data_IF_876656988907
#
_entry.id   IF_876656988907
#
_cell.length_a   1.000
_cell.length_b   1.000
_cell.length_c   1.000
_cell.angle_alpha   90.00
_cell.angle_beta   90.00
_cell.angle_gamma   90.00
#
_symmetry.space_group_name_H-M   'P 1'
#
loop_
_entity.id
_entity.type
_entity.pdbx_description
1 polymer ?
#
# COMPACT_ATOMS: atom_id res chain seq x y z
N UNK A 1 12.14 -20.39 3.34
CA UNK A 1 13.29 -19.82 2.34
C UNK A 1 13.53 -18.46 2.73
N UNK A 2 14.69 -17.91 2.05
CA UNK A 2 15.22 -16.65 1.59
C UNK A 2 14.70 -15.66 1.03
N UNK A 3 14.37 -14.60 1.71
CA UNK A 3 13.23 -13.61 1.35
C UNK A 3 14.35 -11.81 1.59
N UNK A 4 14.45 -11.54 0.15
CA UNK A 4 15.30 -9.95 0.55
C UNK A 4 13.86 -9.11 0.75
N UNK A 5 13.77 -8.00 1.63
CA UNK A 5 13.21 -6.60 1.63
C UNK A 5 13.36 -5.67 1.55
N UNK A 6 13.26 -4.50 0.92
CA UNK A 6 13.97 -3.25 0.51
C UNK A 6 12.56 -2.71 1.02
N UNK A 7 13.07 -1.29 1.77
CA UNK A 7 11.86 -0.33 2.45
C UNK A 7 11.91 -1.23 3.56
N UNK A 8 12.49 -2.05 4.52
CA UNK A 8 11.98 -2.72 5.77
C UNK A 8 12.15 -1.58 6.55
N UNK A 9 11.80 -0.41 6.98
CA UNK A 9 12.05 0.45 7.98
C UNK A 9 10.49 1.43 7.87
N UNK A 10 10.06 1.07 6.13
CA UNK A 10 8.98 1.76 6.13
C UNK A 10 7.36 0.90 6.68
N UNK A 11 6.16 1.89 7.03
CA UNK A 11 5.20 1.34 7.62
C UNK A 11 4.41 0.17 7.19
N UNK A 12 4.78 -0.28 5.91
CA UNK A 12 4.52 -1.78 5.42
C UNK A 12 5.90 -2.61 5.98
N UNK A 13 6.95 -2.42 5.34
CA UNK A 13 8.19 -3.26 5.18
C UNK A 13 8.88 -3.86 6.95
N UNK A 14 8.35 -2.45 7.88
CA UNK A 14 9.02 -3.18 9.30
C UNK A 14 8.09 -4.34 9.90
N UNK A 15 6.28 -4.21 9.48
CA UNK A 15 5.48 -5.53 9.50
C UNK A 15 5.85 -6.33 8.57
N UNK A 16 6.06 -6.70 7.86
CA UNK A 16 6.41 -7.67 6.46
C UNK A 16 7.44 -8.22 7.09
N UNK A 17 8.69 -7.55 7.40
CA UNK A 17 9.86 -8.46 7.97
C UNK A 17 9.95 -9.12 8.97
N UNK A 18 8.94 -8.33 10.02
CA UNK A 18 8.52 -9.18 11.46
C UNK A 18 7.91 -10.16 11.33
N UNK A 19 6.43 -10.22 10.51
CA UNK A 19 5.46 -11.52 10.24
C UNK A 19 6.82 -12.67 9.44
N UNK A 20 7.28 -12.04 8.37
CA UNK A 20 8.08 -13.21 7.41
C UNK A 20 9.55 -14.16 8.28
N UNK A 21 9.49 -13.21 8.91
CA UNK A 21 10.73 -13.34 9.60
C UNK A 21 11.02 -14.63 11.01
N UNK A 22 9.03 -14.98 11.25
CA UNK A 22 8.94 -16.02 12.23
C UNK A 22 9.01 -17.02 11.04
N UNK A 23 8.72 -17.49 9.62
CA UNK A 23 8.91 -18.69 9.17
C UNK A 23 9.72 -18.58 7.66
N UNK A 24 10.47 -17.82 7.70
CA UNK A 24 11.54 -17.18 6.83
C UNK A 24 13.21 -16.73 7.49
N UNK A 25 14.11 -16.76 6.28
CA UNK A 25 15.10 -16.22 6.94
C UNK A 25 15.22 -14.77 5.83
N UNK A 26 14.72 -13.88 6.70
CA UNK A 26 14.19 -12.72 5.87
C UNK A 26 15.57 -11.68 6.28
N UNK A 27 15.87 -10.98 4.72
CA UNK A 27 16.88 -9.93 5.08
C UNK A 27 16.49 -8.57 4.78
N UNK A 28 16.30 -7.81 5.53
CA UNK A 28 15.32 -6.84 5.91
C UNK A 28 16.48 -5.29 5.37
N UNK A 29 16.30 -4.72 4.87
CA UNK A 29 16.98 -3.22 3.79
C UNK A 29 16.35 -1.99 4.05
N UNK A 30 16.82 -1.16 4.79
CA UNK A 30 16.18 0.13 4.60
C UNK A 30 17.15 1.13 3.88
N UNK A 31 16.54 2.32 3.62
CA UNK A 31 17.18 2.92 2.76
C UNK A 31 18.50 3.70 3.39
N UNK A 32 19.34 2.99 4.49
CA UNK A 32 20.40 3.47 4.91
C UNK A 32 21.44 2.36 4.60
N UNK A 33 20.95 1.23 4.27
CA UNK A 33 21.29 -0.22 3.98
C UNK A 33 21.68 -0.80 2.79
N UNK A 34 20.83 -0.17 2.36
CA UNK A 34 21.02 -0.17 0.33
C UNK A 34 19.73 1.25 -0.06
N UNK A 35 20.61 1.73 -0.92
CA UNK A 35 20.27 2.47 -2.01
C UNK A 35 19.95 1.92 -3.68
N UNK A 36 18.62 2.23 -3.52
CA UNK A 36 18.21 1.28 -4.68
C UNK A 36 18.16 1.88 -6.29
N UNK A 37 18.99 3.69 -6.22
CA UNK A 37 19.11 4.10 -6.95
C UNK A 37 20.84 3.68 -7.48
N UNK A 38 21.60 3.17 -6.63
CA UNK A 38 22.59 2.85 -6.49
C UNK A 38 23.00 1.07 -7.57
N UNK A 39 22.73 1.26 -8.99
CA UNK A 39 22.70 -0.38 -9.61
C UNK A 39 23.48 -1.36 -9.36
N UNK A 40 24.86 -0.92 -8.83
CA UNK A 40 26.17 -1.88 -8.74
C UNK A 40 25.57 -2.07 -7.04
N UNK A 41 25.44 -1.31 -6.03
CA UNK A 41 24.88 -1.97 -4.58
C UNK A 41 23.91 -2.51 -5.03
N UNK A 42 22.91 -2.60 -5.71
CA UNK A 42 22.04 -3.54 -5.83
C UNK A 42 22.14 -4.86 -6.10
N UNK A 43 22.98 -4.78 -7.27
CA UNK A 43 23.63 -6.02 -7.54
C UNK A 43 24.62 -6.75 -6.87
N UNK A 44 25.28 -5.98 -5.61
CA UNK A 44 26.02 -6.50 -4.76
C UNK A 44 25.10 -7.19 -3.72
N UNK A 45 24.63 -6.86 -3.30
CA UNK A 45 23.93 -7.05 -1.96
C UNK A 45 23.15 -8.45 -2.30
N UNK A 46 22.37 -8.41 -3.93
CA UNK A 46 21.14 -9.21 -4.26
C UNK A 46 22.15 -11.04 -4.40
N UNK A 47 23.28 -10.58 -5.32
CA UNK A 47 24.34 -11.61 -5.53
C UNK A 47 25.17 -11.74 -4.22
N UNK A 48 25.24 -11.37 -3.36
CA UNK A 48 25.71 -11.89 -2.03
C UNK A 48 24.88 -13.16 -0.95
N UNK A 49 23.28 -12.40 -0.89
CA UNK A 49 22.27 -13.13 -0.54
C UNK A 49 21.58 -14.30 -1.47
N UNK A 50 21.52 -13.73 -2.50
CA UNK A 50 20.61 -15.00 -3.23
C UNK A 50 19.45 -15.30 -2.98
N UNK A 51 18.58 -14.18 -2.86
CA UNK A 51 17.55 -14.53 -2.10
C UNK A 51 16.41 -15.62 -3.21
N UNK A 52 15.30 -16.01 -2.60
CA UNK A 52 14.51 -16.92 -3.87
C UNK A 52 13.33 -15.99 -4.26
N UNK A 53 13.16 -14.96 -2.91
CA UNK A 53 12.53 -13.93 -3.54
C UNK A 53 12.92 -12.42 -2.63
N UNK A 54 12.43 -11.34 -3.37
CA UNK A 54 12.30 -9.92 -3.57
C UNK A 54 11.12 -9.33 -3.07
N UNK A 55 10.69 -8.42 -2.15
CA UNK A 55 9.76 -7.79 -1.61
C UNK A 55 10.25 -6.49 -1.45
N UNK A 56 9.39 -5.63 -2.75
CA UNK A 56 10.36 -4.54 -3.21
C UNK A 56 9.34 -3.48 -2.69
N UNK A 57 9.63 -2.86 -1.81
CA UNK A 57 8.54 -1.64 -0.89
C UNK A 57 9.29 -0.57 -0.92
N UNK A 58 10.40 -0.20 -1.29
CA UNK A 58 11.27 0.84 -1.23
C UNK A 58 10.63 1.81 -2.14
N UNK A 59 10.20 2.97 -1.88
CA UNK A 59 9.78 3.96 -2.26
C UNK A 59 9.67 5.19 -1.68
N UNK A 60 9.45 6.20 -2.52
CA UNK A 60 8.79 7.96 -2.17
C UNK A 60 7.17 7.49 -2.09
N UNK A 61 6.72 7.40 -1.21
CA UNK A 61 5.05 6.84 -1.22
C UNK A 61 4.09 8.28 -0.95
N UNK A 62 4.77 9.52 -0.54
CA UNK A 62 3.53 10.76 -0.69
C UNK A 62 3.40 11.09 -1.72
N UNK A 63 2.08 11.15 -2.26
CA UNK A 63 1.78 11.84 -3.38
C UNK A 63 2.19 13.24 -3.71
N UNK A 64 1.98 14.65 -2.16
CA UNK A 64 2.22 15.53 -2.58
C UNK A 64 3.67 16.20 -2.69
N UNK A 65 4.73 14.79 -2.04
CA UNK A 65 6.23 15.00 -2.48
C UNK A 65 6.34 14.75 -3.83
N UNK A 66 6.32 13.76 -4.09
CA UNK A 66 6.46 13.27 -5.84
C UNK A 66 5.55 14.38 -6.83
N UNK A 67 4.60 15.09 -6.39
CA UNK A 67 4.27 15.94 -7.34
C UNK A 67 5.12 17.07 -7.17
N UNK A 68 5.58 17.35 -6.03
CA UNK A 68 6.18 18.81 -6.15
C UNK A 68 8.07 18.41 -6.75
N UNK A 69 8.48 17.10 -6.73
CA UNK A 69 9.66 16.91 -6.67
C UNK A 69 9.33 15.64 -7.52
N UNK A 70 9.20 15.62 -9.15
CA UNK A 70 9.17 14.75 -9.78
C UNK A 70 10.19 13.97 -10.35
N UNK A 71 11.57 14.48 -10.41
CA UNK A 71 12.55 13.53 -10.56
C UNK A 71 12.66 13.17 -9.34
N UNK A 72 13.14 13.09 -8.54
CA UNK A 72 13.42 12.43 -7.47
C UNK A 72 12.25 11.25 -7.24
N UNK A 73 10.92 11.53 -7.33
CA UNK A 73 10.42 10.41 -7.41
C UNK A 73 10.66 9.66 -8.42
N UNK A 74 10.63 9.80 -9.72
CA UNK A 74 11.35 9.16 -11.12
C UNK A 74 12.63 8.19 -10.64
N UNK A 75 13.98 8.91 -10.03
CA UNK A 75 14.74 8.19 -9.88
C UNK A 75 14.77 7.11 -9.04
N UNK A 76 13.88 7.39 -7.70
CA UNK A 76 13.61 6.50 -6.69
C UNK A 76 12.50 5.30 -7.03
N UNK A 77 11.26 5.50 -7.47
CA UNK A 77 10.06 5.18 -7.88
C UNK A 77 10.15 3.97 -9.22
N UNK A 78 11.13 4.34 -10.40
CA UNK A 78 11.16 3.83 -11.66
C UNK A 78 12.57 3.12 -11.40
N UNK A 79 13.25 4.51 -11.43
CA UNK A 79 14.83 3.49 -11.64
C UNK A 79 15.35 2.65 -11.16
N UNK A 80 15.21 3.37 -9.80
CA UNK A 80 15.26 1.96 -8.49
C UNK A 80 14.31 0.47 -9.07
N UNK A 81 13.36 0.74 -8.95
CA UNK A 81 12.59 -0.26 -9.20
C UNK A 81 13.03 -1.24 -10.64
N UNK A 82 13.72 -1.06 -11.51
CA UNK A 82 14.23 -1.32 -12.40
C UNK A 82 15.50 -2.14 -12.05
N UNK A 83 16.63 -1.37 -11.50
CA UNK A 83 17.87 -2.13 -10.54
C UNK A 83 17.38 -3.03 -9.84
N UNK A 84 16.32 -2.94 -9.21
CA UNK A 84 16.00 -4.26 -7.96
C UNK A 84 15.67 -5.32 -8.75
N UNK A 85 14.98 -4.84 -10.03
CA UNK A 85 14.02 -5.86 -10.99
C UNK A 85 15.61 -6.58 -12.19
N UNK A 86 16.34 -6.15 -12.47
CA UNK A 86 17.24 -6.00 -13.09
C UNK A 86 18.06 -7.64 -12.05
N UNK A 87 18.45 -7.16 -11.11
CA UNK A 87 19.24 -8.09 -10.09
C UNK A 87 18.43 -9.20 -9.48
N UNK A 88 17.08 -9.53 -9.77
CA UNK A 88 16.46 -10.45 -9.00
C UNK A 88 16.71 -11.22 -10.53
N UNK A 89 16.60 -10.79 -11.71
CA UNK A 89 16.59 -11.45 -12.91
C UNK A 89 17.94 -12.50 -12.88
N UNK A 90 18.68 -11.73 -12.92
CA UNK A 90 20.36 -12.14 -12.40
C UNK A 90 19.89 -13.47 -11.47
N UNK A 91 19.59 -13.66 -10.17
CA UNK A 91 19.84 -14.61 -9.73
C UNK A 91 18.52 -15.44 -9.69
N UNK A 92 17.22 -15.19 -10.57
CA UNK A 92 16.02 -16.01 -10.68
C UNK A 92 14.87 -15.41 -9.43
N UNK A 93 15.16 -14.87 -8.62
CA UNK A 93 14.26 -14.19 -8.03
C UNK A 93 13.00 -14.15 -8.45
N UNK A 94 12.02 -14.43 -7.37
CA UNK A 94 10.44 -14.09 -7.81
C UNK A 94 10.34 -13.00 -7.26
N UNK A 95 10.37 -11.75 -7.65
CA UNK A 95 9.92 -10.57 -7.05
C UNK A 95 8.65 -9.81 -6.68
N UNK A 96 8.20 -9.07 -5.70
CA UNK A 96 7.01 -8.69 -5.48
C UNK A 96 7.15 -7.66 -5.57
N UNK A 97 6.29 -6.63 -6.22
CA UNK A 97 6.68 -5.30 -6.21
C UNK A 97 5.18 -4.53 -5.30
N UNK A 98 5.63 -3.44 -4.26
CA UNK A 98 4.40 -2.13 -4.42
C UNK A 98 3.69 -1.60 -4.61
N UNK A 99 3.24 -1.62 -5.82
CA UNK A 99 2.25 -0.84 -6.73
C UNK A 99 1.09 -0.01 -5.81
N UNK A 100 0.22 0.62 -6.48
CA UNK A 100 -0.58 1.86 -5.63
C UNK A 100 -1.82 1.64 -6.45
N UNK A 101 -2.59 2.08 -6.05
CA UNK A 101 -4.40 2.38 -6.29
C UNK A 101 -4.35 3.83 -6.70
N UNK A 102 -3.40 4.28 -6.64
CA UNK A 102 -2.88 5.90 -7.01
C UNK A 102 -2.70 5.86 -8.96
N UNK A 103 -2.80 4.69 -9.79
CA UNK A 103 -2.54 4.33 -10.71
C UNK A 103 -4.13 4.74 -11.23
N UNK A 104 -4.93 4.35 -10.36
CA UNK A 104 -6.38 4.64 -11.21
C UNK A 104 -6.82 6.18 -10.87
N UNK A 105 -6.02 7.01 -10.48
CA UNK A 105 -6.51 8.59 -10.38
C UNK A 105 -6.28 9.40 -11.65
N UNK A 106 -8.24 9.81 -11.55
CA UNK A 106 -8.18 10.72 -12.59
C UNK A 106 -8.86 9.35 -14.14
N UNK A 107 -9.03 8.38 -13.92
CA UNK A 107 -9.31 7.53 -14.36
C UNK A 107 -11.17 7.75 -14.78
N UNK A 108 -11.60 7.70 -16.01
CA UNK A 108 -12.93 7.95 -16.32
C UNK A 108 -13.33 6.12 -16.49
N UNK A 109 -14.36 5.72 -15.95
CA UNK A 109 -15.17 4.36 -16.51
C UNK A 109 -16.16 3.81 -15.44
N UNK A 110 -16.83 2.53 -15.97
CA UNK A 110 -17.24 1.88 -14.65
C UNK A 110 -16.54 0.97 -13.48
N UNK A 111 -16.82 1.41 -12.19
CA UNK A 111 -16.39 0.61 -11.14
C UNK A 111 -17.37 -0.09 -10.47
N UNK A 112 -16.42 -1.06 -9.92
CA UNK A 112 -14.59 -1.31 -9.00
C UNK A 112 -13.96 -1.74 -10.78
N UNK A 113 -12.79 -0.68 -10.40
CA UNK A 113 -11.54 -0.71 -11.53
C UNK A 113 -10.90 -2.60 -11.17
N UNK A 114 -10.75 -2.89 -12.51
CA UNK A 114 -9.78 -4.31 -12.59
C UNK A 114 -8.55 -3.90 -12.92
N UNK A 115 -7.72 -5.13 -13.40
CA UNK A 115 -6.60 -4.66 -13.82
C UNK A 115 -6.11 -4.50 -14.97
N UNK A 116 -7.63 -4.55 -15.94
CA UNK A 116 -7.59 -4.81 -17.32
C UNK A 116 -7.64 -3.11 -18.05
N UNK A 117 -7.91 -2.46 -17.12
CA UNK A 117 -8.12 -1.20 -17.48
C UNK A 117 -7.34 -0.66 -18.01
N UNK A 118 -7.27 0.46 -19.22
CA UNK A 118 -5.91 1.12 -19.64
C UNK A 118 -6.21 2.37 -18.75
N UNK A 119 -4.66 2.31 -18.26
CA UNK A 119 -4.52 3.84 -16.87
C UNK A 119 -4.06 4.74 -17.71
N UNK A 120 -4.27 5.97 -17.36
CA UNK A 120 -3.69 7.33 -17.14
C UNK A 120 -3.79 8.27 -16.25
N UNK A 121 -3.10 7.82 -15.34
CA UNK A 121 -2.80 8.44 -14.10
C UNK A 121 -2.70 9.91 -13.91
N UNK A 122 -3.33 10.37 -13.20
CA UNK A 122 -3.60 11.99 -13.03
C UNK A 122 -2.24 12.68 -12.46
N UNK A 123 -1.91 11.66 -11.30
CA UNK A 123 -1.09 12.66 -10.58
C UNK A 123 0.37 11.80 -10.82
N UNK A 124 1.51 12.37 -10.77
CA UNK A 124 2.40 11.94 -10.66
C UNK A 124 3.68 10.69 -10.29
N UNK A 125 2.85 10.66 -8.52
CA UNK A 125 2.97 9.49 -7.83
C UNK A 125 2.43 7.98 -8.56
N UNK A 126 1.26 8.02 -9.05
CA UNK A 126 0.61 6.50 -9.99
C UNK A 126 0.92 6.80 -11.16
N UNK A 127 1.73 8.14 -11.98
CA UNK A 127 2.25 7.74 -13.65
C UNK A 127 3.55 6.72 -12.96
N UNK A 128 4.67 6.88 -12.27
CA UNK A 128 5.63 6.86 -11.54
C UNK A 128 5.49 5.00 -11.25
N UNK A 129 4.28 4.68 -10.54
CA UNK A 129 3.90 3.23 -10.11
C UNK A 129 3.75 2.20 -11.28
N UNK A 130 2.53 3.10 -12.80
CA UNK A 130 2.77 2.65 -13.17
C UNK A 130 3.65 2.12 -14.34
N UNK A 131 4.85 3.41 -14.51
CA UNK A 131 5.58 3.27 -15.68
C UNK A 131 6.76 2.09 -14.75
N UNK A 132 6.96 2.22 -13.43
CA UNK A 132 7.40 1.10 -12.65
C UNK A 132 7.19 -0.16 -12.92
N UNK A 133 5.65 -0.65 -12.91
CA UNK A 133 5.16 -2.11 -12.93
C UNK A 133 4.98 -2.13 -14.68
N UNK A 134 5.19 -1.39 -15.39
CA UNK A 134 5.63 -1.69 -16.71
C UNK A 134 7.04 -2.43 -17.31
N UNK A 135 7.63 -1.37 -16.87
CA UNK A 135 9.09 -1.66 -16.61
C UNK A 135 9.78 -2.75 -15.95
N UNK A 136 9.54 -3.35 -14.72
CA UNK A 136 9.57 -4.31 -14.15
C UNK A 136 8.97 -6.24 -14.76
N UNK A 137 7.36 -5.95 -15.37
CA UNK A 137 7.03 -7.51 -15.90
C UNK A 137 7.77 -7.27 -17.52
N UNK A 138 8.25 -6.38 -18.27
CA UNK A 138 9.12 -6.19 -19.31
C UNK A 138 10.19 -6.66 -19.20
N UNK A 139 11.09 -6.81 -18.28
CA UNK A 139 12.26 -7.34 -17.23
C UNK A 139 11.51 -8.57 -16.90
N UNK A 140 11.05 -9.02 -15.70
CA UNK A 140 10.22 -9.91 -15.31
C UNK A 140 9.31 -10.33 -15.41
N UNK A 141 8.65 -11.35 -16.29
CA UNK A 141 7.27 -11.48 -16.78
C UNK A 141 7.09 -12.20 -15.52
N UNK A 142 7.48 -12.68 -14.76
CA UNK A 142 7.01 -13.82 -13.55
C UNK A 142 6.94 -13.09 -12.13
N UNK A 143 7.31 -11.86 -12.51
CA UNK A 143 7.14 -10.55 -11.22
C UNK A 143 5.56 -10.40 -10.95
N UNK A 144 5.50 -9.96 -9.73
CA UNK A 144 4.23 -9.65 -9.22
C UNK A 144 3.77 -8.20 -8.96
N UNK A 145 2.74 -7.23 -9.28
CA UNK A 145 2.37 -6.04 -8.82
C UNK A 145 1.54 -5.98 -8.17
N UNK A 146 1.60 -5.62 -6.87
CA UNK A 146 0.16 -5.24 -6.10
C UNK A 146 0.24 -4.03 -5.97
N UNK A 147 -1.27 -3.43 -6.21
CA UNK A 147 -1.93 -2.15 -6.50
C UNK A 147 -2.84 -1.98 -5.27
N UNK A 148 -1.59 -1.54 -4.31
CA UNK A 148 -2.25 -1.34 -2.76
C UNK A 148 -3.21 -0.41 -2.40
N UNK A 149 -4.21 -0.60 -2.04
CA UNK A 149 -5.25 0.43 -1.61
C UNK A 149 -4.55 1.36 0.07
N UNK A 150 -5.06 2.49 0.07
CA UNK A 150 -4.59 3.19 1.39
C UNK A 150 -4.53 2.44 2.58
N UNK A 151 -3.78 2.46 3.75
CA UNK A 151 -3.43 1.18 4.34
C UNK A 151 -3.40 2.59 6.14
N UNK A 152 -4.04 1.74 6.91
CA UNK A 152 -3.39 1.84 8.41
C UNK A 152 -3.17 1.03 9.17
N UNK A 153 -2.68 1.49 10.21
CA UNK A 153 -2.95 0.68 11.41
C UNK A 153 -3.39 1.05 13.01
N UNK A 154 -3.42 0.37 14.02
CA UNK A 154 -3.77 1.00 15.33
C UNK A 154 -3.20 2.08 15.78
N UNK A 155 -3.33 2.71 16.19
CA UNK A 155 -2.23 3.87 16.66
C UNK A 155 -1.11 3.63 18.11
N UNK A 156 -1.99 2.55 19.04
CA UNK A 156 -1.49 2.04 19.72
C UNK A 156 0.31 0.94 19.60
N UNK A 157 -0.21 0.77 18.16
CA UNK A 157 1.05 -0.58 17.59
C UNK A 157 2.57 0.28 17.84
N UNK A 158 3.44 0.27 18.20
CA UNK A 158 4.86 0.19 18.77
C UNK A 158 5.81 0.16 17.51
N UNK A 159 5.07 0.21 16.39
CA UNK A 159 5.62 0.12 14.64
C UNK A 159 5.30 1.72 14.33
N UNK A 160 6.55 1.61 13.20
CA UNK A 160 6.28 2.97 12.57
C UNK A 160 4.62 3.18 12.06
N UNK A 161 4.04 4.11 12.51
CA UNK A 161 3.05 4.66 12.15
C UNK A 161 2.80 5.81 10.53
N UNK A 162 1.82 5.50 9.98
CA UNK A 162 1.19 6.07 8.86
C UNK A 162 0.90 7.66 9.50
N UNK A 163 0.00 8.45 8.46
CA UNK A 163 -1.06 9.44 8.65
C UNK A 163 -2.46 8.74 8.36
N UNK A 164 -2.64 7.37 8.75
CA UNK A 164 -3.68 6.88 8.15
C UNK A 164 -4.99 7.62 9.36
N UNK A 165 -6.36 7.10 8.30
CA UNK A 165 -7.29 7.22 9.04
C UNK A 165 -7.86 7.16 10.47
N UNK A 166 -7.12 6.77 11.53
CA UNK A 166 -7.18 6.78 12.66
C UNK A 166 -6.20 7.41 13.36
N UNK A 167 -4.95 7.78 12.78
CA UNK A 167 -4.49 9.10 13.33
C UNK A 167 -5.32 10.14 13.24
N UNK A 168 -5.39 10.36 11.81
CA UNK A 168 -6.04 11.91 11.70
C UNK A 168 -7.22 11.72 12.20
N UNK A 169 -8.44 11.13 12.94
CA UNK A 169 -9.64 11.12 13.51
C UNK A 169 -8.60 11.49 15.16
N UNK A 170 -8.10 10.50 15.67
CA UNK A 170 -7.40 10.85 17.31
C UNK A 170 -7.08 11.87 17.17
N UNK A 171 -5.97 12.41 16.49
CA UNK A 171 -5.52 13.82 16.25
C UNK A 171 -6.32 15.00 16.20
N UNK A 172 -7.33 14.68 15.32
CA UNK A 172 -8.50 15.43 14.93
C UNK A 172 -9.31 15.99 16.51
N UNK A 173 -9.71 14.81 16.93
CA UNK A 173 -10.58 14.81 18.35
C UNK A 173 -9.45 15.76 19.41
N UNK A 174 -8.12 15.11 19.64
CA UNK A 174 -7.38 15.57 20.45
C UNK A 174 -7.55 17.40 20.15
N UNK A 175 -7.30 18.09 18.49
CA UNK A 175 -7.08 19.04 18.72
C UNK A 175 -8.82 20.25 18.86
N UNK A 176 -10.22 19.36 18.86
CA UNK A 176 -10.97 19.58 19.26
C UNK A 176 -11.68 20.20 17.40
N UNK A 177 -10.83 19.76 16.32
CA UNK A 177 -11.19 20.05 15.14
C UNK A 177 -11.69 19.48 14.17
N UNK A 178 -13.07 19.47 13.47
CA UNK A 178 -13.83 18.66 12.26
C UNK A 178 -11.98 18.16 11.19
N UNK A 179 -12.42 17.35 10.67
CA UNK A 179 -12.16 16.84 9.83
C UNK A 179 -13.07 16.78 8.56
N UNK A 180 -13.10 17.99 7.33
CA UNK A 180 -13.69 17.53 6.21
C UNK A 180 -13.16 16.81 5.34
N UNK A 181 -14.32 15.87 5.01
CA UNK A 181 -14.06 14.67 4.09
C UNK A 181 -14.95 14.86 3.22
N UNK A 182 -14.21 14.04 1.76
CA UNK A 182 -15.22 14.21 0.73
C UNK A 182 -16.30 13.48 1.01
N UNK A 183 -17.62 13.49 0.43
CA UNK A 183 -18.89 12.49 0.08
C UNK A 183 -18.64 11.80 -0.85
N UNK A 184 -17.69 12.17 -1.98
CA UNK A 184 -17.65 11.96 -3.58
C UNK A 184 -16.69 11.23 -4.10
N UNK A 185 -16.19 10.87 -2.86
CA UNK A 185 -14.55 9.47 -2.98
C UNK A 185 -15.26 8.70 -2.06
N UNK A 186 -14.51 7.64 -3.00
CA UNK A 186 -14.75 5.94 -3.26
C UNK A 186 -13.47 5.47 -2.96
N UNK A 187 -13.04 4.54 -2.00
CA UNK A 187 -11.60 4.19 -1.91
C UNK A 187 -11.76 3.05 -0.78
N UNK A 188 -10.82 1.68 -1.31
CA UNK A 188 -10.33 0.58 -0.49
C UNK A 188 -9.61 1.59 1.70
N UNK A 189 -9.72 1.17 1.87
CA UNK A 189 -8.96 1.70 3.34
C UNK A 189 -8.77 -0.12 3.86
N UNK A 190 -7.32 -0.10 3.99
CA UNK A 190 -7.28 -1.46 4.38
C UNK A 190 -6.35 -1.25 5.78
N UNK A 191 -6.70 -2.44 6.56
CA UNK A 191 -5.86 -2.38 7.78
C UNK A 191 -4.87 -3.16 7.29
N UNK A 192 -3.43 -2.80 7.76
CA UNK A 192 -2.16 -2.77 7.62
C UNK A 192 -1.97 -4.57 7.01
N UNK A 193 -2.28 -4.95 8.58
CA UNK A 193 -2.04 -6.35 8.56
C UNK A 193 -2.98 -7.55 8.19
N UNK A 194 -4.08 -6.85 7.45
CA UNK A 194 -4.56 -7.92 6.63
C UNK A 194 -3.60 -7.59 5.03
N UNK A 195 -2.97 -6.78 4.68
CA UNK A 195 -1.21 -7.48 3.82
C UNK A 195 -0.70 -7.76 4.22
N UNK A 196 -0.49 -7.61 5.35
CA UNK A 196 0.90 -8.35 5.81
C UNK A 196 0.64 -9.71 6.27
N UNK A 197 -0.65 -10.20 6.48
CA UNK A 197 -1.02 -11.71 6.45
C UNK A 197 -0.89 -12.54 4.55
N UNK A 198 -1.34 -11.86 3.94
CA UNK A 198 -1.08 -12.35 2.69
C UNK A 198 -0.43 -11.96 1.70
N UNK A 199 1.10 -10.97 2.15
CA UNK A 199 1.67 -10.97 1.41
C UNK A 199 2.70 -12.67 1.18
N UNK A 200 3.10 -13.29 2.14
CA UNK A 200 3.33 -14.62 1.42
C UNK A 200 2.89 -15.48 0.46
N UNK A 201 1.93 -15.65 0.63
CA UNK A 201 0.59 -16.17 -0.79
C UNK A 201 1.06 -15.29 -1.92
N UNK A 202 1.09 -14.60 -2.19
CA UNK A 202 1.59 -13.54 -3.73
C UNK A 202 3.14 -14.05 -4.36
N UNK A 203 3.80 -14.86 -3.46
CA UNK A 203 4.83 -15.33 -3.91
C UNK A 203 4.61 -16.54 -4.81
N UNK A 204 3.63 -17.17 -4.69
CA UNK A 204 3.26 -18.25 -5.74
C UNK A 204 2.25 -17.61 -6.52
N UNK A 205 1.74 -16.40 -6.78
CA UNK A 205 0.93 -16.00 -8.05
C UNK A 205 1.44 -15.75 -9.28
N UNK A 206 0.80 -16.15 -10.48
CA UNK A 206 1.32 -15.86 -11.60
C UNK A 206 1.55 -14.54 -11.67
N UNK A 207 2.73 -14.27 -12.60
CA UNK A 207 3.53 -12.87 -12.74
C UNK A 207 2.49 -12.46 -13.78
N UNK A 208 2.07 -11.04 -13.25
CA UNK A 208 1.46 -9.94 -13.53
C UNK A 208 0.97 -8.68 -12.25
N UNK A 209 -0.34 -7.91 -12.83
CA UNK A 209 -0.81 -7.01 -12.00
C UNK A 209 -2.20 -7.74 -11.47
N UNK A 210 -2.09 -7.21 -9.85
CA UNK A 210 -3.28 -7.58 -8.66
C UNK A 210 -3.56 -6.35 -7.95
N UNK A 211 -4.98 -5.93 -8.15
CA UNK A 211 -5.29 -5.45 -7.01
C UNK A 211 -5.36 -6.05 -5.40
N UNK A 212 -5.00 -5.14 -4.38
CA UNK A 212 -4.51 -5.77 -3.54
C UNK A 212 -4.68 -4.56 -2.16
N UNK A 213 -6.00 -5.33 -1.44
CA UNK A 213 -6.35 -4.08 -0.15
C UNK A 213 -7.82 -4.86 -0.13
N UNK A 214 -8.44 -3.60 0.64
CA UNK A 214 -10.17 -3.68 0.91
C UNK A 214 -11.09 -3.32 -0.08
N UNK A 215 -11.60 -3.76 -0.43
CA UNK A 215 -13.11 -2.76 -1.17
C UNK A 215 -13.50 -2.21 -0.41
N UNK A 216 -14.78 -1.12 -1.04
CA UNK A 216 -15.18 0.04 -0.06
C UNK A 216 -16.54 0.46 -1.23
N UNK A 217 -18.05 0.27 -0.29
CA UNK A 217 -18.67 0.54 -1.93
C UNK A 217 -19.62 1.86 -0.92
N UNK A 218 -19.11 2.54 0.20
CA UNK A 218 -19.23 3.50 0.64
C UNK A 218 -18.93 4.60 0.54
N UNK A 219 -18.86 6.22 0.73
CA UNK A 219 -17.84 7.09 0.31
C UNK A 219 -17.19 7.24 1.55
N UNK A 220 -15.60 7.93 1.26
CA UNK A 220 -14.80 8.08 2.60
C UNK A 220 -15.07 8.83 3.51
N UNK A 221 -16.24 9.51 3.37
CA UNK A 221 -17.05 10.01 4.40
C UNK A 221 -17.61 9.43 5.45
N UNK A 222 -18.55 8.58 4.76
CA UNK A 222 -19.25 7.09 5.86
C UNK A 222 -17.92 6.73 6.22
N UNK A 223 -16.89 5.99 5.61
CA UNK A 223 -15.71 5.50 6.20
C UNK A 223 -14.89 5.80 7.44
N UNK A 224 -15.05 7.67 7.23
CA UNK A 224 -14.36 8.35 8.19
C UNK A 224 -15.14 7.92 9.32
N UNK A 225 -16.91 8.31 9.04
CA UNK A 225 -17.99 8.53 10.44
C UNK A 225 -17.81 6.75 11.13
N UNK A 226 -18.12 6.15 10.29
CA UNK A 226 -17.82 4.66 10.81
C UNK A 226 -16.37 4.81 11.64
N UNK A 227 -15.33 4.30 11.49
CA UNK A 227 -14.50 4.72 12.08
C UNK A 227 -14.28 5.41 13.19
N UNK A 228 -14.65 6.73 12.94
CA UNK A 228 -14.88 7.84 14.46
C UNK A 228 -15.82 7.26 15.43
N UNK A 229 -16.81 6.69 14.72
CA UNK A 229 -17.36 5.73 15.64
C UNK A 229 -17.39 4.71 16.45
N UNK A 230 -16.61 4.29 15.87
CA UNK A 230 -15.86 2.79 16.24
C UNK A 230 -14.47 3.45 17.12
N UNK A 231 -13.87 4.28 16.83
CA UNK A 231 -12.94 4.89 18.41
C UNK A 231 -13.83 5.63 19.21
N UNK A 232 -14.60 5.92 19.35
CA UNK A 232 -15.50 6.52 19.98
C UNK A 232 -15.65 5.19 21.39
N UNK A 233 -16.71 4.54 20.94
CA UNK A 233 -17.26 2.91 21.16
C UNK A 233 -16.08 2.18 21.78
N UNK A 234 -15.21 2.49 21.51
CA UNK A 234 -13.89 1.60 22.47
C UNK A 234 -12.93 2.04 23.27
N UNK A 235 -13.22 3.75 23.82
CA UNK A 235 -12.76 4.85 24.40
C UNK A 235 -11.74 5.42 23.86
N UNK A 236 -11.24 5.42 22.43
CA UNK A 236 -10.17 6.03 21.98
C UNK A 236 -10.41 7.67 21.92
N UNK A 237 -11.56 8.04 21.35
CA UNK A 237 -12.18 9.47 21.59
C UNK A 237 -13.01 9.61 22.29
N UNK A 238 -13.44 10.60 23.06
CA UNK A 238 -14.34 11.38 23.19
C UNK A 238 -15.86 11.79 22.48
N UNK A 239 -15.05 12.67 21.35
CA UNK A 239 -15.89 13.38 20.37
C UNK A 239 -16.53 12.92 19.94
N UNK A 240 -17.87 13.54 19.59
CA UNK A 240 -19.33 12.50 18.25
C UNK A 240 -18.59 12.73 17.03
N UNK A 241 -18.73 11.64 16.74
CA UNK A 241 -18.49 11.24 15.27
C UNK A 241 -19.19 12.28 14.29
N UNK A 242 -20.42 12.58 14.69
CA UNK A 242 -20.95 13.33 13.44
C UNK A 242 -20.65 15.25 13.81
N UNK A 243 -19.76 15.68 15.04
CA UNK A 243 -18.84 16.91 15.31
C UNK A 243 -17.42 16.54 14.69
N UNK A 244 -16.77 15.40 14.51
CA UNK A 244 -15.79 15.19 13.97
C UNK A 244 -15.87 15.29 13.21
N UNK A 245 -16.46 14.52 11.97
CA UNK A 245 -16.30 14.32 10.60
C UNK A 245 -17.33 15.25 9.75
N UNK A 246 -17.12 16.09 8.96
CA UNK A 246 -17.82 17.15 8.56
C UNK A 246 -17.83 16.29 6.68
N UNK A 247 -18.98 17.00 6.20
CA UNK A 247 -18.62 16.89 4.63
C UNK A 247 -17.72 17.85 4.44
N UNK A 248 -17.29 17.33 2.77
CA UNK A 248 -16.75 18.53 1.80
C UNK A 248 -17.10 18.05 0.87
N UNK A 249 -17.08 19.44 -0.06
CA UNK A 249 -17.87 19.53 -1.55
C UNK A 249 -16.38 19.33 -2.65
N UNK A 250 -15.83 17.81 -2.15
CA UNK A 250 -14.24 17.82 -3.22
C UNK A 250 -15.00 16.73 -4.15
N UNK A 251 -14.63 17.44 -5.53
CA UNK A 251 -14.95 16.71 -6.86
C UNK A 251 -14.95 15.08 -7.01
N UNK A 252 -15.85 14.41 -7.79
CA UNK A 252 -15.86 13.06 -7.80
C UNK A 252 -14.84 12.34 -7.91
N UNK A 253 -14.47 11.72 -7.19
CA UNK A 253 -12.87 10.67 -6.97
C UNK A 253 -13.39 9.32 -7.13
N UNK A 254 -13.14 8.37 -7.61
CA UNK A 254 -12.88 7.03 -7.19
C UNK A 254 -11.66 6.15 -7.37
N UNK A 255 -11.51 5.22 -6.51
CA UNK A 255 -10.24 4.06 -6.37
C UNK A 255 -10.87 3.22 -5.70
N UNK A 256 -12.36 2.95 -6.18
CA UNK A 256 -12.83 1.55 -6.10
C UNK A 256 -12.02 0.38 -6.97
N UNK A 257 -11.70 -0.63 -6.08
CA UNK A 257 -10.90 -2.11 -6.91
C UNK A 257 -11.87 -3.14 -6.64
N UNK A 258 -11.86 -3.91 -8.14
CA UNK A 258 -12.23 -5.23 -7.86
C UNK A 258 -11.21 -6.15 -7.57
N UNK A 259 -11.55 -7.19 -6.82
CA UNK A 259 -10.84 -8.17 -6.23
C UNK A 259 -11.01 -9.39 -7.49
N UNK A 260 -11.49 -9.55 -7.71
CA UNK A 260 -12.03 -10.64 -8.14
C UNK A 260 -11.24 -11.74 -9.69
N UNK A 261 -9.78 -10.96 -9.80
CA UNK A 261 -8.65 -11.78 -10.03
C UNK A 261 -7.83 -12.69 -8.62
N UNK A 262 -7.84 -11.56 -7.66
CA UNK A 262 -7.01 -12.03 -6.53
C UNK A 262 -7.93 -13.35 -5.95
N UNK A 263 -8.99 -13.41 -5.88
CA UNK A 263 -9.70 -14.00 -5.16
C UNK A 263 -9.67 -15.30 -5.97
N UNK A 264 -9.66 -15.71 -7.48
CA UNK A 264 -9.14 -16.49 -7.56
C UNK A 264 -8.01 -17.72 -7.57
N UNK A 265 -7.12 -17.19 -6.67
CA UNK A 265 -6.08 -17.63 -6.38
C UNK A 265 -6.49 -17.81 -4.52
N UNK A 266 -7.39 -17.52 -3.90
CA UNK A 266 -8.03 -17.78 -2.36
C UNK A 266 -7.35 -16.65 -1.68
N UNK A 267 -6.98 -15.64 -2.18
CA UNK A 267 -6.48 -14.72 -1.38
C UNK A 267 -7.68 -13.57 -1.48
N UNK A 268 -8.22 -13.09 -0.38
CA UNK A 268 -9.48 -12.68 0.22
C UNK A 268 -8.94 -11.03 0.66
N UNK A 269 -9.83 -10.09 0.73
CA UNK A 269 -10.08 -9.10 1.77
C UNK A 269 -11.36 -8.94 2.60
N UNK A 270 -11.04 -8.40 3.85
CA UNK A 270 -12.54 -7.93 4.79
C UNK A 270 -12.64 -6.27 3.85
N UNK A 271 -14.16 -6.09 3.58
CA UNK A 271 -14.05 -4.66 3.08
C UNK A 271 -13.68 -3.63 4.18
N UNK A 272 -13.63 -2.13 3.44
CA UNK A 272 -12.85 -1.24 4.84
C UNK A 272 -13.85 -0.90 6.24
N UNK A 273 -15.13 -0.92 6.15
CA UNK A 273 -15.79 -0.89 7.21
C UNK A 273 -15.65 -2.28 7.95
N UNK A 274 -16.05 -3.38 7.57
CA UNK A 274 -15.51 -4.58 8.25
C UNK A 274 -14.03 -4.82 9.12
N UNK A 275 -12.86 -4.37 8.06
CA UNK A 275 -11.89 -3.98 8.43
C UNK A 275 -11.40 -3.28 9.68
N UNK A 276 -11.86 -2.36 9.51
CA UNK A 276 -12.09 -1.09 10.73
C UNK A 276 -12.62 -1.88 12.20
N UNK A 277 -13.69 -2.28 11.91
CA UNK A 277 -14.52 -3.01 12.81
C UNK A 277 -13.59 -4.13 13.48
N UNK A 278 -13.15 -5.24 12.84
CA UNK A 278 -12.25 -6.08 13.21
C UNK A 278 -11.33 -5.40 13.76
N UNK A 279 -10.32 -4.68 13.32
CA UNK A 279 -8.76 -4.48 13.94
C UNK A 279 -9.23 -3.34 15.35
N UNK A 280 -10.21 -2.69 15.72
CA UNK A 280 -10.43 -1.52 16.63
C UNK A 280 -11.03 -2.71 17.84
N UNK A 281 -12.29 -3.84 17.50
CA UNK A 281 -12.64 -4.61 18.11
C UNK A 281 -10.97 -5.80 19.06
N UNK A 282 -10.46 -6.05 18.45
CA UNK A 282 -8.98 -7.10 18.58
C UNK A 282 -8.36 -5.91 19.45
N UNK A 283 -8.18 -4.88 19.39
CA UNK A 283 -7.25 -4.32 20.46
C UNK A 283 -7.50 -3.84 21.87
N UNK A 284 -8.58 -4.10 22.65
CA UNK A 284 -9.07 -3.45 23.26
C UNK A 284 -9.05 -5.20 24.56
#
# INVERSE_FOLDING_TARGET
>A
MKILITGANGFVGCRVARFLGMSHQVIALSSKDLDITDIDAVYSVVMDHLPKAIIHLAALSAPGYCQQNPDDSKIVNVEGTINVSRAAAAVGAKMIFASSDQVYTGQLGEEPFDETLALSPAGVYGKHKLEAETAMLSLLPNAVALRLTWMYDIPASPLRQNQGILVRLMKAAEEQQPLYVSTQETRGITHVWEVVRRIEGTIGLPGGVYNFGATNEVSTFDTYRAAAQFLMTTGFIEMEPHDLVQPSDAPHRSLSISLAKLERFGLTFPNSIAGLRTALLHSV
#
